data_IF_127319050570
#
_entry.id   IF_127319050570
#
_cell.length_a   1.000
_cell.length_b   1.000
_cell.length_c   1.000
_cell.angle_alpha   90.00
_cell.angle_beta   90.00
_cell.angle_gamma   90.00
#
_symmetry.space_group_name_H-M   'P 1'
#
loop_
_entity.id
_entity.type
_entity.pdbx_description
1 polymer ?
#
# COMPACT_ATOMS: atom_id res chain seq x y z
N UNK A 1 -54.24 -62.35 12.93
CA UNK A 1 -53.07 -62.60 12.08
C UNK A 1 -52.43 -61.26 11.96
N UNK A 2 -51.25 -61.84 12.95
CA UNK A 2 -49.66 -60.66 13.17
C UNK A 2 -49.21 -60.54 12.12
N UNK A 3 -48.55 -58.96 12.22
CA UNK A 3 -47.80 -58.78 11.59
C UNK A 3 -46.95 -57.78 12.73
N UNK A 4 -46.65 -58.12 13.62
CA UNK A 4 -45.89 -57.62 14.42
C UNK A 4 -44.34 -56.92 14.04
N UNK A 5 -43.77 -55.75 14.66
CA UNK A 5 -42.15 -55.42 14.72
C UNK A 5 -41.42 -54.98 13.24
N UNK A 6 -41.75 -53.36 12.92
CA UNK A 6 -40.58 -53.06 12.62
C UNK A 6 -39.95 -52.30 14.07
N UNK A 7 -38.79 -52.68 14.32
CA UNK A 7 -38.25 -52.44 15.91
C UNK A 7 -37.59 -50.98 14.91
N UNK A 8 -37.31 -49.77 16.01
CA UNK A 8 -36.39 -48.76 15.91
C UNK A 8 -35.19 -49.26 16.35
N UNK A 9 -33.94 -49.00 15.32
CA UNK A 9 -32.29 -49.17 15.35
C UNK A 9 -32.21 -48.24 15.90
N UNK A 10 -31.60 -48.30 17.68
CA UNK A 10 -31.18 -47.45 18.55
C UNK A 10 -29.49 -47.15 17.60
N UNK A 11 -29.70 -45.30 17.60
CA UNK A 11 -27.81 -45.13 17.26
C UNK A 11 -26.96 -45.74 18.25
N UNK A 12 -25.96 -45.84 17.39
CA UNK A 12 -24.73 -46.28 18.45
C UNK A 12 -24.01 -45.06 19.27
N UNK A 13 -23.88 -45.23 21.24
CA UNK A 13 -23.16 -44.37 21.70
C UNK A 13 -21.70 -44.13 21.10
N UNK A 14 -21.60 -43.10 21.33
CA UNK A 14 -19.89 -42.60 21.49
C UNK A 14 -18.83 -43.26 22.53
N UNK A 15 -17.54 -43.19 21.61
CA UNK A 15 -16.86 -44.12 22.74
C UNK A 15 -16.26 -43.40 24.10
N UNK A 16 -15.98 -43.14 25.01
CA UNK A 16 -15.56 -43.32 26.33
C UNK A 16 -14.25 -42.40 26.00
N UNK A 17 -14.03 -41.07 26.89
CA UNK A 17 -12.64 -40.36 26.50
C UNK A 17 -11.61 -41.58 27.23
N UNK A 18 -10.21 -41.18 26.97
CA UNK A 18 -9.19 -42.09 27.41
C UNK A 18 -8.83 -41.59 28.85
N UNK A 19 -8.47 -42.61 29.78
CA UNK A 19 -7.82 -42.01 30.76
C UNK A 19 -6.80 -40.91 31.10
N UNK A 20 -7.30 -40.15 32.33
CA UNK A 20 -6.14 -39.38 32.31
C UNK A 20 -5.34 -40.03 33.24
N UNK A 21 -4.13 -40.09 32.70
CA UNK A 21 -3.01 -40.73 33.85
C UNK A 21 -2.37 -39.06 34.70
N UNK A 22 -2.53 -39.89 35.61
CA UNK A 22 -2.47 -39.25 36.72
C UNK A 22 -0.69 -40.03 37.22
N UNK A 23 0.13 -38.72 36.90
CA UNK A 23 1.45 -38.81 38.13
C UNK A 23 2.01 -39.76 38.12
N UNK A 24 3.18 -39.55 37.50
CA UNK A 24 4.44 -40.03 37.48
C UNK A 24 5.41 -39.70 38.05
N UNK A 25 6.32 -39.43 39.05
CA UNK A 25 7.44 -38.32 39.27
C UNK A 25 8.30 -38.38 38.19
N UNK A 26 8.54 -37.60 37.00
CA UNK A 26 10.04 -37.31 36.16
C UNK A 26 11.03 -36.93 37.15
N UNK A 27 12.00 -38.03 36.78
CA UNK A 27 13.25 -37.89 37.47
C UNK A 27 13.75 -36.74 36.62
N UNK A 28 14.41 -35.51 37.64
CA UNK A 28 15.21 -34.49 37.16
C UNK A 28 16.11 -35.11 35.85
N UNK A 29 16.50 -34.32 34.79
CA UNK A 29 17.61 -34.66 33.82
C UNK A 29 18.50 -33.84 34.27
N UNK A 30 20.26 -34.15 34.62
CA UNK A 30 21.05 -33.27 35.20
C UNK A 30 21.57 -32.34 34.97
N UNK A 31 22.15 -31.06 35.68
CA UNK A 31 22.22 -29.91 34.96
C UNK A 31 23.32 -29.84 34.45
N UNK A 32 23.58 -29.09 33.22
CA UNK A 32 25.16 -28.91 32.57
C UNK A 32 26.01 -28.02 33.40
N UNK A 33 27.47 -28.40 33.38
CA UNK A 33 27.94 -27.51 34.30
C UNK A 33 28.14 -25.90 34.20
N UNK A 34 27.79 -25.09 34.74
CA UNK A 34 28.29 -23.41 34.55
C UNK A 34 29.57 -22.93 34.37
N UNK A 35 29.59 -22.71 32.80
CA UNK A 35 30.60 -21.89 32.48
C UNK A 35 30.83 -20.52 33.58
N UNK A 36 32.04 -20.21 34.31
CA UNK A 36 32.26 -19.23 34.70
C UNK A 36 32.08 -17.94 33.74
N UNK A 37 31.22 -17.16 34.61
CA UNK A 37 30.79 -15.69 34.58
C UNK A 37 31.83 -14.35 34.65
N UNK A 38 32.22 -13.88 33.00
CA UNK A 38 33.58 -12.62 33.63
C UNK A 38 32.43 -11.68 34.32
N UNK A 39 33.66 -11.08 34.94
CA UNK A 39 33.31 -9.77 36.27
C UNK A 39 32.15 -8.52 35.39
N UNK A 40 31.93 -7.99 35.84
CA UNK A 40 30.89 -6.79 35.92
C UNK A 40 32.08 -5.87 35.68
N UNK A 41 31.67 -4.72 34.93
CA UNK A 41 32.73 -3.25 34.22
C UNK A 41 32.04 -2.78 35.81
N UNK A 42 32.85 -1.76 36.08
CA UNK A 42 32.54 -0.71 37.46
C UNK A 42 31.61 0.28 36.81
N UNK A 43 30.69 1.44 37.52
CA UNK A 43 30.11 1.78 37.22
C UNK A 43 30.66 3.31 36.94
N UNK A 44 30.14 3.82 35.72
CA UNK A 44 30.67 5.36 35.13
C UNK A 44 30.35 6.49 35.92
N UNK A 45 31.64 7.15 36.48
CA UNK A 45 31.29 8.61 36.86
C UNK A 45 30.93 9.20 35.77
N UNK A 46 29.68 10.61 36.72
CA UNK A 46 28.94 11.21 35.92
C UNK A 46 30.39 12.86 35.53
N UNK A 47 31.26 12.58 33.88
CA UNK A 47 31.72 13.45 33.80
C UNK A 47 31.02 14.51 32.99
N UNK A 48 31.77 16.25 33.66
CA UNK A 48 31.31 16.99 33.98
C UNK A 48 31.28 18.28 31.99
N UNK A 49 30.13 18.86 32.10
CA UNK A 49 30.34 20.02 31.17
C UNK A 49 31.73 20.97 30.72
N UNK A 50 32.29 21.12 29.80
CA UNK A 50 33.22 22.15 29.70
C UNK A 50 34.07 21.76 28.28
N UNK A 51 34.24 22.95 27.43
CA UNK A 51 34.75 23.67 26.47
C UNK A 51 34.82 23.05 25.07
N UNK A 52 35.37 24.20 24.05
CA UNK A 52 35.59 24.02 22.31
C UNK A 52 36.98 23.53 21.95
N UNK A 53 37.11 22.65 21.34
CA UNK A 53 38.71 22.64 20.13
C UNK A 53 38.53 22.93 19.06
N UNK A 54 39.69 23.80 18.41
CA UNK A 54 39.39 24.23 17.21
C UNK A 54 39.72 23.22 16.15
N UNK A 55 39.51 23.92 15.02
CA UNK A 55 39.69 22.90 13.82
C UNK A 55 41.17 23.19 12.90
N UNK A 56 41.64 21.72 12.51
CA UNK A 56 42.88 21.56 12.14
C UNK A 56 42.49 21.71 10.22
N UNK A 57 43.88 22.31 9.82
CA UNK A 57 43.89 22.81 8.78
C UNK A 57 44.99 22.08 7.99
N UNK A 58 44.82 22.30 6.32
CA UNK A 58 45.77 21.58 5.78
C UNK A 58 45.66 19.57 5.06
N UNK A 59 45.72 19.51 4.52
CA UNK A 59 46.59 19.86 3.11
C UNK A 59 45.93 19.22 1.59
N UNK A 60 46.19 20.40 0.71
CA UNK A 60 46.29 19.85 -0.83
C UNK A 60 47.44 18.98 -1.76
N UNK A 61 47.07 18.58 -2.48
CA UNK A 61 48.17 17.80 -2.96
C UNK A 61 47.48 17.66 -4.48
N UNK A 62 48.01 18.13 -5.79
CA UNK A 62 48.30 17.54 -6.75
C UNK A 62 49.19 16.73 -7.40
N UNK A 63 49.49 16.16 -8.69
CA UNK A 63 49.98 16.61 -9.72
C UNK A 63 48.95 16.19 -11.22
N UNK A 64 49.32 17.27 -12.18
CA UNK A 64 49.28 17.04 -13.57
C UNK A 64 49.79 15.98 -13.85
N UNK A 65 49.73 15.12 -14.78
CA UNK A 65 49.86 14.65 -16.51
C UNK A 65 49.01 14.55 -17.55
N UNK A 66 49.00 15.08 -18.79
CA UNK A 66 48.68 15.31 -19.97
C UNK A 66 49.74 15.08 -20.96
N UNK A 67 49.69 15.16 -22.32
CA UNK A 67 48.64 14.26 -22.99
C UNK A 67 49.61 13.45 -23.90
N UNK A 68 49.08 12.25 -24.88
CA UNK A 68 49.38 11.80 -25.96
C UNK A 68 48.29 11.73 -27.00
N UNK A 69 48.07 12.28 -27.62
CA UNK A 69 47.28 11.94 -29.24
C UNK A 69 47.87 10.49 -30.13
N UNK A 70 46.52 9.71 -30.40
CA UNK A 70 46.37 8.79 -31.24
C UNK A 70 45.00 8.35 -32.26
N UNK A 71 44.94 8.72 -33.51
CA UNK A 71 43.94 9.64 -33.84
C UNK A 71 43.02 7.82 -34.49
N UNK A 72 41.55 7.94 -34.73
CA UNK A 72 40.76 7.21 -35.86
C UNK A 72 40.13 6.70 -35.38
N UNK A 73 38.26 7.65 -35.68
CA UNK A 73 37.69 7.67 -36.52
C UNK A 73 36.50 6.29 -36.99
N UNK A 74 35.44 6.41 -36.99
CA UNK A 74 34.47 6.15 -37.22
C UNK A 74 32.56 6.37 -36.81
N UNK A 75 32.30 6.93 -37.21
CA UNK A 75 30.53 7.49 -36.77
C UNK A 75 29.69 6.98 -35.61
N UNK A 76 29.29 7.29 -34.99
CA UNK A 76 29.10 9.00 -35.30
C UNK A 76 27.02 8.81 -35.55
N UNK A 77 26.05 8.40 -34.86
CA UNK A 77 24.93 8.92 -34.49
C UNK A 77 24.42 8.78 -33.24
N UNK A 78 24.76 10.05 -32.42
CA UNK A 78 23.85 10.26 -31.58
C UNK A 78 22.75 11.18 -31.71
N UNK A 79 21.18 10.44 -30.93
CA UNK A 79 20.28 11.22 -30.82
C UNK A 79 20.56 11.08 -29.45
N UNK A 80 21.26 12.25 -28.42
CA UNK A 80 21.10 13.13 -27.48
C UNK A 80 19.20 13.52 -27.39
N UNK A 81 18.12 12.56 -27.03
CA UNK A 81 17.04 12.87 -26.50
C UNK A 81 17.19 13.60 -25.04
N UNK A 82 17.51 15.44 -24.78
CA UNK A 82 17.35 15.72 -23.39
C UNK A 82 16.21 14.40 -22.79
N UNK A 83 16.72 13.93 -21.72
CA UNK A 83 15.91 13.19 -20.53
C UNK A 83 15.09 14.69 -20.01
N UNK A 84 14.33 15.09 -20.55
CA UNK A 84 13.47 16.20 -19.51
C UNK A 84 13.05 14.98 -18.44
N UNK A 85 13.87 15.87 -17.50
CA UNK A 85 13.69 15.53 -15.88
C UNK A 85 12.04 15.72 -15.61
N UNK A 86 11.32 14.58 -16.02
CA UNK A 86 9.90 14.15 -15.58
C UNK A 86 10.00 14.40 -13.83
N UNK A 87 9.72 15.56 -13.13
CA UNK A 87 9.16 15.57 -12.01
C UNK A 87 8.67 14.68 -11.51
N UNK A 88 8.78 13.82 -10.52
CA UNK A 88 7.63 13.04 -10.06
C UNK A 88 6.41 13.72 -9.31
N UNK A 89 5.63 13.38 -10.50
CA UNK A 89 4.00 14.12 -9.92
C UNK A 89 3.65 13.51 -8.73
N UNK A 90 3.99 14.52 -7.69
CA UNK A 90 3.42 14.50 -6.34
C UNK A 90 2.13 13.81 -6.36
N UNK A 91 1.36 13.02 -5.84
CA UNK A 91 0.25 12.35 -5.20
C UNK A 91 -0.94 13.44 -5.85
N UNK A 92 -1.58 12.61 -7.22
CA UNK A 92 -2.84 13.42 -8.07
C UNK A 92 -4.18 13.17 -6.69
N UNK A 93 -3.55 13.81 -5.96
CA UNK A 93 -4.97 14.96 -4.71
C UNK A 93 -5.37 15.81 -6.11
N UNK A 94 -6.98 15.21 -6.40
CA UNK A 94 -7.85 15.79 -7.33
C UNK A 94 -8.27 17.15 -6.79
N UNK A 95 -7.32 18.26 -7.30
CA UNK A 95 -8.09 19.77 -7.39
C UNK A 95 -9.37 19.40 -8.56
N UNK A 96 -9.99 20.56 -8.30
CA UNK A 96 -11.73 20.32 -8.58
C UNK A 96 -11.67 21.01 -10.13
N UNK A 97 -11.92 20.05 -11.13
CA UNK A 97 -12.13 20.22 -12.02
C UNK A 97 -12.82 21.38 -12.55
N UNK A 98 -12.22 22.59 -13.47
CA UNK A 98 -12.79 23.73 -13.99
C UNK A 98 -13.77 23.28 -14.51
N UNK A 99 -14.75 24.27 -14.84
CA UNK A 99 -15.68 24.58 -15.55
C UNK A 99 -15.47 23.89 -17.27
N UNK A 100 -16.32 23.30 -17.92
CA UNK A 100 -16.19 22.25 -19.25
C UNK A 100 -16.14 23.30 -20.22
N UNK A 101 -14.76 23.72 -21.13
CA UNK A 101 -14.58 24.77 -22.13
C UNK A 101 -15.92 25.16 -22.74
N UNK A 102 -16.37 25.98 -23.37
CA UNK A 102 -17.06 26.80 -23.82
C UNK A 102 -17.12 26.06 -25.60
N UNK A 103 -17.93 25.17 -26.23
CA UNK A 103 -17.62 24.87 -27.63
C UNK A 103 -17.16 26.03 -28.31
N UNK A 104 -16.39 26.31 -29.10
CA UNK A 104 -16.31 27.50 -30.20
C UNK A 104 -17.40 27.48 -30.78
N UNK A 105 -18.17 28.84 -31.74
CA UNK A 105 -19.06 28.66 -32.01
C UNK A 105 -18.41 28.75 -33.18
N UNK A 106 -19.29 28.05 -34.41
CA UNK A 106 -19.10 27.82 -35.75
C UNK A 106 -20.31 27.95 -35.87
N UNK A 107 -20.92 29.18 -36.87
CA UNK A 107 -21.76 29.27 -37.12
C UNK A 107 -22.42 28.00 -38.68
N UNK A 108 -23.28 26.82 -38.42
CA UNK A 108 -23.91 26.27 -39.11
C UNK A 108 -24.88 26.85 -39.67
N UNK A 109 -25.50 26.68 -40.72
CA UNK A 109 -26.65 27.17 -41.80
C UNK A 109 -28.35 26.65 -41.54
N UNK A 110 -28.83 28.18 -40.60
CA UNK A 110 -30.21 28.10 -40.62
C UNK A 110 -31.23 26.85 -41.39
N UNK A 111 -31.37 25.91 -41.43
CA UNK A 111 -32.65 25.49 -41.26
C UNK A 111 -33.67 24.93 -40.23
N UNK A 112 -34.63 25.90 -40.57
CA UNK A 112 -35.88 26.28 -39.81
C UNK A 112 -36.65 24.01 -39.51
N UNK A 113 -37.56 23.97 -38.62
CA UNK A 113 -37.94 22.73 -38.08
C UNK A 113 -39.17 22.43 -38.72
N UNK A 114 -39.44 21.36 -39.74
CA UNK A 114 -40.99 21.58 -39.60
C UNK A 114 -41.56 20.98 -38.58
N UNK A 115 -42.47 21.24 -38.09
CA UNK A 115 -43.55 21.08 -37.28
C UNK A 115 -44.33 19.62 -37.68
N UNK A 116 -43.51 18.73 -36.75
CA UNK A 116 -44.28 17.20 -36.73
C UNK A 116 -44.48 17.01 -35.42
N UNK A 117 -45.82 17.24 -35.56
CA UNK A 117 -46.76 16.28 -34.12
C UNK A 117 -45.92 15.51 -33.04
N UNK A 118 -46.42 16.06 -31.71
CA UNK A 118 -45.76 15.47 -30.34
C UNK A 118 -46.86 14.06 -30.76
N UNK A 119 -46.38 12.89 -31.23
CA UNK A 119 -46.81 11.48 -31.19
C UNK A 119 -45.78 11.12 -30.04
N UNK A 120 -46.42 10.54 -28.62
CA UNK A 120 -45.70 10.15 -27.19
C UNK A 120 -44.76 8.95 -27.95
N UNK A 121 -43.66 9.11 -28.11
CA UNK A 121 -42.57 8.43 -28.47
C UNK A 121 -42.34 7.00 -27.30
N UNK A 122 -43.04 5.82 -27.75
CA UNK A 122 -42.89 4.67 -26.93
C UNK A 122 -41.76 4.43 -26.58
N UNK A 123 -40.93 4.65 -25.41
CA UNK A 123 -39.24 3.77 -25.19
C UNK A 123 -39.27 2.67 -25.08
N UNK A 124 -40.61 2.18 -25.88
CA UNK A 124 -40.79 0.67 -25.67
C UNK A 124 -39.43 -0.26 -26.68
N UNK A 125 -38.30 -0.58 -25.25
CA UNK A 125 -37.68 -1.78 -25.98
C UNK A 125 -36.89 -2.00 -27.18
N UNK A 126 -35.71 -0.82 -27.81
CA UNK A 126 -34.85 -1.49 -28.38
C UNK A 126 -34.16 -2.90 -28.12
N UNK A 127 -34.41 -3.67 -28.95
CA UNK A 127 -33.77 -5.27 -28.70
C UNK A 127 -32.44 -4.67 -27.98
N UNK A 128 -32.01 -5.56 -27.49
CA UNK A 128 -30.79 -5.30 -26.99
C UNK A 128 -29.46 -5.59 -28.13
N UNK A 129 -29.05 -4.98 -28.88
CA UNK A 129 -27.94 -5.26 -29.43
C UNK A 129 -27.11 -5.80 -28.72
N UNK A 130 -26.74 -7.34 -28.44
CA UNK A 130 -25.62 -7.94 -27.58
C UNK A 130 -23.94 -7.08 -27.70
N UNK A 131 -23.99 -6.57 -26.42
CA UNK A 131 -22.99 -5.53 -26.38
C UNK A 131 -21.62 -6.44 -26.80
N UNK A 132 -20.57 -6.07 -27.76
CA UNK A 132 -20.19 -7.26 -28.07
C UNK A 132 -19.07 -7.60 -26.35
N UNK A 133 -19.07 -8.87 -26.25
CA UNK A 133 -18.36 -9.26 -25.19
C UNK A 133 -16.85 -8.42 -25.47
N UNK A 134 -16.66 -7.58 -23.92
CA UNK A 134 -15.31 -6.77 -23.55
C UNK A 134 -14.21 -7.83 -23.75
N UNK A 135 -13.68 -7.89 -24.78
CA UNK A 135 -12.44 -8.16 -25.25
C UNK A 135 -11.48 -8.05 -24.22
N UNK A 136 -10.73 -8.34 -23.16
CA UNK A 136 -10.02 -7.84 -22.13
C UNK A 136 -9.07 -9.12 -22.53
N UNK A 137 -7.91 -8.14 -22.90
CA UNK A 137 -6.67 -8.90 -23.42
C UNK A 137 -5.68 -7.55 -23.55
N UNK A 138 -4.84 -7.93 -24.30
CA UNK A 138 -3.46 -7.09 -24.53
C UNK A 138 -3.99 -6.41 -26.25
N UNK A 139 -3.99 -5.03 -26.32
CA UNK A 139 -4.11 -4.74 -27.84
C UNK A 139 -3.05 -3.76 -27.82
N UNK A 140 -2.50 -4.02 -29.17
CA UNK A 140 -1.35 -3.05 -29.70
C UNK A 140 -1.83 -1.80 -30.41
N UNK A 141 -2.03 -0.48 -30.12
CA UNK A 141 -2.04 0.51 -30.66
C UNK A 141 -1.07 0.92 -31.42
N UNK A 142 -0.99 1.45 -32.51
CA UNK A 142 -0.01 2.65 -33.14
C UNK A 142 0.09 4.26 -32.15
N UNK A 143 1.14 4.80 -32.35
CA UNK A 143 1.38 5.94 -31.08
C UNK A 143 0.20 7.03 -31.20
N UNK A 144 -0.07 7.51 -32.57
CA UNK A 144 -1.13 8.27 -32.82
C UNK A 144 -2.50 8.30 -32.82
N UNK A 145 -3.04 6.44 -32.39
CA UNK A 145 -4.21 6.25 -31.41
C UNK A 145 -4.25 6.11 -30.20
N UNK A 146 -2.84 5.97 -29.50
CA UNK A 146 -2.94 6.26 -28.24
C UNK A 146 -2.82 7.52 -27.95
N UNK A 147 -2.61 8.45 -29.06
CA UNK A 147 -2.55 10.57 -28.71
C UNK A 147 -4.17 10.40 -28.59
N UNK A 148 -4.66 9.62 -29.44
CA UNK A 148 -6.12 9.84 -29.00
C UNK A 148 -6.74 9.76 -27.83
N UNK A 149 -6.12 8.56 -26.84
CA UNK A 149 -6.59 8.23 -25.92
C UNK A 149 -6.72 9.91 -24.79
N UNK A 150 -7.98 10.31 -24.56
CA UNK A 150 -7.88 10.65 -23.55
C UNK A 150 -8.25 10.42 -22.10
N UNK A 151 -7.25 9.67 -21.43
CA UNK A 151 -7.73 9.23 -19.95
C UNK A 151 -8.57 10.78 -19.24
N UNK A 152 -9.74 10.70 -19.05
CA UNK A 152 -10.53 11.71 -17.89
C UNK A 152 -10.50 11.20 -16.28
N UNK A 153 -9.43 10.54 -16.37
CA UNK A 153 -9.53 10.32 -14.62
C UNK A 153 -7.62 11.35 -13.68
N UNK A 154 -8.33 12.17 -12.96
CA UNK A 154 -6.94 12.69 -12.06
C UNK A 154 -6.84 11.45 -11.21
N UNK A 155 -7.18 10.66 -11.18
CA UNK A 155 -6.46 9.95 -9.98
C UNK A 155 -6.27 8.06 -10.86
N UNK A 156 -5.22 7.52 -10.59
CA UNK A 156 -5.29 6.23 -10.78
C UNK A 156 -4.72 5.42 -9.81
N UNK A 157 -5.72 4.08 -9.05
CA UNK A 157 -5.59 3.33 -7.83
C UNK A 157 -6.85 3.28 -7.80
N UNK A 158 -6.53 2.72 -5.92
CA UNK A 158 -8.01 2.32 -5.86
C UNK A 158 -8.52 3.33 -4.62
N UNK A 159 -10.09 3.60 -4.57
CA UNK A 159 -10.61 4.94 -3.83
C UNK A 159 -10.43 4.67 -1.98
N UNK A 160 -9.49 5.32 -1.56
CA UNK A 160 -9.73 5.21 0.04
C UNK A 160 -10.84 5.45 0.87
N UNK A 161 -11.65 6.55 0.01
CA UNK A 161 -12.90 6.98 0.87
C UNK A 161 -13.11 8.40 0.46
N UNK A 162 -13.27 9.84 1.72
CA UNK A 162 -13.70 10.67 0.87
C UNK A 162 -13.36 11.59 1.59
N UNK A 163 -12.73 13.01 1.58
CA UNK A 163 -12.53 14.35 2.38
C UNK A 163 -13.57 15.02 2.89
N UNK A 164 -13.12 15.98 3.57
CA UNK A 164 -14.58 16.52 4.39
C UNK A 164 -14.89 17.00 2.98
N UNK A 165 -14.40 17.35 2.28
CA UNK A 165 -15.59 18.24 0.66
C UNK A 165 -16.35 17.34 0.19
N UNK A 166 -16.31 16.17 0.58
CA UNK A 166 -16.76 14.51 -0.28
C UNK A 166 -16.44 14.26 -1.48
N UNK A 167 -15.17 14.81 -1.53
CA UNK A 167 -14.49 14.57 -3.49
C UNK A 167 -13.77 12.77 -3.07
N UNK A 168 -13.95 11.95 -3.75
CA UNK A 168 -13.15 10.59 -3.54
C UNK A 168 -11.89 10.63 -3.51
N UNK A 169 -11.01 10.41 -2.68
CA UNK A 169 -9.71 10.23 -1.92
C UNK A 169 -8.84 9.08 -2.65
N UNK A 170 -8.45 8.68 -3.49
CA UNK A 170 -7.48 7.23 -4.04
C UNK A 170 -6.21 7.10 -3.68
N UNK A 171 -6.00 6.24 -3.37
CA UNK A 171 -4.41 5.51 -3.41
C UNK A 171 -3.95 5.23 -4.49
N UNK A 172 -2.43 6.05 -5.23
CA UNK A 172 -1.82 5.30 -6.26
C UNK A 172 -0.94 4.54 -5.95
N UNK A 173 -0.94 3.22 -5.44
CA UNK A 173 0.32 2.77 -4.76
C UNK A 173 1.53 2.20 -6.21
N UNK A 174 0.64 1.80 -7.30
CA UNK A 174 1.65 1.19 -7.88
C UNK A 174 2.08 1.93 -9.41
N UNK A 175 3.02 2.40 -9.87
CA UNK A 175 3.51 3.50 -10.39
C UNK A 175 4.96 2.82 -11.54
N UNK A 176 5.19 3.23 -12.56
CA UNK A 176 6.25 2.60 -13.34
C UNK A 176 7.75 3.24 -12.40
N UNK A 177 7.66 3.91 -11.10
CA UNK A 177 8.85 4.32 -10.62
C UNK A 177 8.26 3.28 -8.93
N UNK A 178 9.72 2.91 -8.58
CA UNK A 178 9.25 2.32 -7.17
C UNK A 178 8.71 2.99 -5.98
N UNK A 179 7.74 2.46 -5.01
CA UNK A 179 7.10 3.09 -4.47
C UNK A 179 7.29 2.98 -2.76
N UNK A 180 7.63 3.87 -1.63
CA UNK A 180 7.60 3.26 -0.32
C UNK A 180 6.12 4.01 0.42
N UNK A 181 5.60 3.10 1.24
CA UNK A 181 4.88 3.85 2.09
C UNK A 181 4.71 3.08 3.46
N UNK A 182 4.43 4.41 4.43
CA UNK A 182 4.05 3.81 5.80
C UNK A 182 2.93 4.01 6.20
N UNK A 183 2.38 3.29 6.80
CA UNK A 183 0.92 2.68 7.57
C UNK A 183 1.59 2.78 8.92
N UNK A 184 0.96 3.81 9.73
CA UNK A 184 0.55 4.18 11.25
C UNK A 184 -0.76 3.89 11.82
N UNK A 185 -0.98 2.67 12.87
CA UNK A 185 -1.75 2.15 12.84
C UNK A 185 -2.50 0.63 13.12
N UNK A 186 -3.42 -0.04 13.50
CA UNK A 186 -3.74 -0.92 13.12
C UNK A 186 -4.05 -2.41 11.65
N UNK A 187 -3.58 -3.67 12.23
CA UNK A 187 -3.79 -4.84 11.13
C UNK A 187 -4.80 -4.35 10.12
N UNK A 188 -6.27 -3.90 10.87
CA UNK A 188 -7.56 -3.65 10.10
C UNK A 188 -7.28 -2.28 8.89
N UNK A 189 -6.36 -1.59 8.94
CA UNK A 189 -6.12 -0.69 8.07
C UNK A 189 -5.26 -1.57 6.58
N UNK A 190 -3.89 -2.06 7.59
CA UNK A 190 -2.84 -2.48 6.43
C UNK A 190 -3.93 -4.10 5.71
N UNK A 191 -4.96 -4.78 6.04
CA UNK A 191 -6.07 -5.82 5.56
C UNK A 191 -6.47 -4.81 4.65
N UNK A 192 -7.30 -3.35 4.74
CA UNK A 192 -8.43 -2.63 4.15
C UNK A 192 -7.57 -2.54 2.85
N UNK A 193 -6.26 -2.24 2.78
CA UNK A 193 -5.82 -1.50 1.60
C UNK A 193 -4.78 -2.78 1.12
N UNK A 194 -4.52 -3.93 1.70
CA UNK A 194 -4.37 -5.14 0.83
C UNK A 194 -5.63 -5.28 0.10
N UNK A 195 -6.67 -5.34 0.63
CA UNK A 195 -7.43 -6.20 0.23
C UNK A 195 -8.35 -4.98 -1.27
N UNK A 196 -7.73 -3.87 -1.28
CA UNK A 196 -8.20 -3.15 -2.04
C UNK A 196 -7.38 -3.04 -3.57
N UNK A 197 -5.68 -3.23 -2.88
CA UNK A 197 -5.02 -3.21 -3.80
C UNK A 197 -5.12 -4.47 -4.28
N UNK A 198 -5.53 -5.94 -4.24
CA UNK A 198 -5.97 -7.19 -4.32
C UNK A 198 -6.95 -6.94 -5.53
N UNK A 199 -8.33 -6.04 -5.25
CA UNK A 199 -9.14 -5.97 -6.40
C UNK A 199 -9.04 -4.93 -7.14
N UNK A 200 -7.91 -4.52 -7.35
CA UNK A 200 -7.31 -4.16 -7.89
C UNK A 200 -6.40 -4.75 -9.03
N UNK A 201 -6.40 -6.22 -8.97
CA UNK A 201 -5.37 -6.97 -9.65
C UNK A 201 -4.35 -7.26 -9.14
N UNK A 202 -3.37 -6.83 -7.57
CA UNK A 202 -2.50 -6.62 -7.30
C UNK A 202 -1.86 -7.81 -6.72
N UNK A 203 -0.75 -8.12 -6.98
CA UNK A 203 -0.07 -9.51 -5.81
C UNK A 203 0.10 -8.86 -4.18
N UNK A 204 0.03 -9.38 -3.68
CA UNK A 204 0.24 -8.89 -2.00
C UNK A 204 1.42 -10.43 -1.45
N UNK A 205 2.49 -9.61 -1.46
CA UNK A 205 3.36 -10.77 -0.61
C UNK A 205 3.43 -9.86 0.91
N UNK A 206 2.96 -10.86 1.64
CA UNK A 206 2.53 -10.26 3.22
C UNK A 206 4.53 -10.97 4.33
N UNK A 207 4.90 -10.18 4.57
CA UNK A 207 6.59 -10.63 5.64
C UNK A 207 5.30 -10.04 6.86
N UNK A 208 4.95 -11.02 8.20
CA UNK A 208 4.03 -11.20 8.80
C UNK A 208 4.35 -12.08 10.48
N UNK A 209 4.63 -10.98 11.60
CA UNK A 209 4.50 -12.11 12.79
C UNK A 209 3.13 -12.98 13.05
N UNK A 210 2.26 -12.36 12.45
CA UNK A 210 0.54 -13.52 12.75
C UNK A 210 0.37 -13.29 11.36
N UNK A 211 0.42 -14.37 10.92
CA UNK A 211 0.39 -14.52 8.98
C UNK A 211 -1.21 -15.18 9.17
N UNK A 212 -2.04 -15.38 10.12
CA UNK A 212 -3.58 -15.86 10.31
C UNK A 212 -4.35 -15.01 9.52
N UNK A 213 -5.15 -15.48 9.04
CA UNK A 213 -6.30 -14.47 7.77
C UNK A 213 -5.51 -14.06 7.13
N UNK A 214 -4.13 -13.41 6.40
CA UNK A 214 -3.49 -13.18 5.57
C UNK A 214 -4.23 -13.79 4.42
N UNK A 215 -3.77 -14.90 3.77
CA UNK A 215 -3.94 -15.78 3.17
C UNK A 215 -5.31 -16.39 2.12
N UNK A 216 -6.07 -16.25 3.55
CA UNK A 216 -7.66 -15.92 3.30
C UNK A 216 -8.57 -14.86 2.66
N UNK A 217 -7.39 -13.44 3.18
CA UNK A 217 -7.71 -12.49 2.78
C UNK A 217 -7.70 -12.39 1.01
N UNK A 218 -6.82 -13.27 0.56
CA UNK A 218 -6.99 -13.37 -1.12
C UNK A 218 -7.70 -13.82 -1.82
N UNK A 219 -8.35 -15.07 -1.13
CA UNK A 219 -9.81 -15.94 -1.53
C UNK A 219 -10.87 -14.98 -1.23
N UNK A 220 -10.66 -14.41 -0.55
CA UNK A 220 -12.32 -13.45 -0.02
C UNK A 220 -11.76 -12.44 -1.27
N UNK A 221 -11.09 -11.33 -1.28
CA UNK A 221 -10.90 -10.16 -2.28
C UNK A 221 -11.06 -10.66 -3.44
N UNK A 222 -10.60 -11.43 -4.11
CA UNK A 222 -10.18 -11.85 -5.77
C UNK A 222 -11.04 -13.59 -6.48
N UNK A 223 -11.36 -14.22 -4.90
CA UNK A 223 -11.59 -15.41 -5.33
C UNK A 223 -10.90 -16.36 -5.67
N UNK A 224 -9.49 -15.94 -5.51
CA UNK A 224 -8.42 -16.84 -5.89
C UNK A 224 -7.17 -16.96 -4.80
N UNK A 225 -6.86 -18.18 -4.33
CA UNK A 225 -6.02 -18.48 -3.33
C UNK A 225 -4.17 -18.06 -3.72
N UNK A 226 -3.99 -18.15 -4.79
CA UNK A 226 -2.49 -17.47 -5.47
C UNK A 226 -2.16 -16.25 -5.48
N UNK A 227 -3.29 -15.15 -4.87
CA UNK A 227 -3.01 -13.71 -4.77
C UNK A 227 -2.62 -13.15 -4.20
N UNK A 228 -2.02 -13.91 -2.62
CA UNK A 228 -1.66 -13.55 -1.94
C UNK A 228 -0.01 -14.59 -1.02
N UNK A 229 0.76 -13.99 -1.25
CA UNK A 229 1.69 -15.13 -0.25
C UNK A 229 2.31 -14.74 0.77
N UNK A 230 1.98 -15.51 2.10
CA UNK A 230 2.74 -14.92 3.32
C UNK A 230 4.01 -15.81 3.57
N UNK A 231 5.09 -14.77 4.26
CA UNK A 231 6.31 -15.59 4.13
C UNK A 231 6.48 -15.20 5.95
N UNK A 232 7.11 -15.85 6.25
CA UNK A 232 8.24 -15.20 7.46
C UNK A 232 8.66 -14.17 7.20
N UNK A 233 8.86 -13.31 8.49
CA UNK A 233 9.53 -11.75 8.59
C UNK A 233 10.55 -11.40 8.07
N UNK A 234 11.46 -12.66 7.43
CA UNK A 234 12.92 -12.42 7.20
C UNK A 234 12.93 -13.34 5.58
N UNK A 235 12.08 -13.40 5.25
CA UNK A 235 12.02 -14.54 3.85
C UNK A 235 11.14 -13.66 3.25
N UNK A 236 11.98 -13.57 1.66
CA UNK A 236 11.95 -12.56 0.43
C UNK A 236 11.16 -13.56 -0.39
N UNK A 237 10.02 -13.04 -1.19
CA UNK A 237 10.05 -14.18 -2.37
C UNK A 237 10.27 -13.44 -3.61
N UNK A 238 10.53 -14.06 -4.40
CA UNK A 238 10.73 -13.41 -6.18
C UNK A 238 9.16 -13.67 -6.88
N UNK A 239 8.98 -12.22 -6.48
CA UNK A 239 7.53 -12.43 -7.50
C UNK A 239 7.82 -10.90 -8.34
N UNK A 240 7.86 -11.32 -9.59
CA UNK A 240 7.92 -10.02 -10.82
C UNK A 240 6.85 -9.24 -10.47
N UNK A 241 6.69 -7.92 -10.27
CA UNK A 241 5.95 -6.50 -10.81
C UNK A 241 6.37 -6.14 -12.01
N UNK A 242 4.77 -5.95 -12.72
CA UNK A 242 4.39 -5.19 -14.16
C UNK A 242 3.53 -4.52 -13.98
N UNK A 243 3.16 -3.54 -15.05
CA UNK A 243 2.06 -2.72 -14.92
C UNK A 243 0.41 -3.72 -15.01
N UNK A 244 0.45 -4.55 -15.84
CA UNK A 244 -0.67 -5.56 -15.12
C UNK A 244 -0.92 -6.36 -14.31
N UNK A 245 0.07 -6.46 -13.56
CA UNK A 245 0.88 -7.49 -12.24
C UNK A 245 1.26 -6.80 -11.35
N UNK A 246 1.02 -5.74 -10.74
CA UNK A 246 1.80 -5.09 -9.68
C UNK A 246 1.80 -6.01 -8.66
N UNK A 247 2.44 -5.42 -7.37
CA UNK A 247 3.22 -5.96 -6.62
C UNK A 247 2.99 -5.28 -5.21
N UNK A 248 2.28 -5.51 -4.21
CA UNK A 248 2.49 -4.62 -2.95
C UNK A 248 2.82 -5.96 -2.44
N UNK A 249 4.08 -5.39 -1.75
CA UNK A 249 4.87 -5.93 -0.41
C UNK A 249 4.45 -5.51 0.97
N UNK A 250 3.63 -5.90 1.69
CA UNK A 250 3.44 -5.73 2.79
C UNK A 250 4.21 -6.08 4.12
N UNK A 251 4.47 -5.30 4.94
CA UNK A 251 5.19 -5.45 5.72
C UNK A 251 5.07 -4.96 7.31
N UNK A 252 4.38 -6.60 8.26
CA UNK A 252 3.71 -6.24 9.19
C UNK A 252 4.47 -7.09 10.25
N UNK A 253 5.69 -6.44 10.94
CA UNK A 253 6.69 -7.09 12.05
C UNK A 253 7.50 -5.66 12.55
N UNK A 254 7.99 -5.98 13.82
CA UNK A 254 8.72 -5.53 14.46
C UNK A 254 10.06 -5.01 13.66
N UNK A 255 11.07 -5.97 13.21
CA UNK A 255 12.18 -6.34 12.56
C UNK A 255 11.83 -5.30 11.12
N UNK A 256 12.93 -4.73 10.72
CA UNK A 256 12.74 -3.96 9.43
C UNK A 256 12.57 -4.72 8.31
N UNK A 257 12.20 -4.29 7.52
CA UNK A 257 11.79 -5.18 6.07
C UNK A 257 12.97 -6.01 5.63
N UNK A 258 13.60 -6.77 5.08
CA UNK A 258 14.64 -7.55 4.44
C UNK A 258 15.09 -6.18 2.98
N UNK A 259 16.36 -6.16 2.98
CA UNK A 259 16.69 -4.96 2.27
C UNK A 259 16.07 -5.68 0.97
N UNK A 260 15.71 -4.73 0.00
CA UNK A 260 15.31 -5.26 -1.19
C UNK A 260 15.57 -4.33 -2.12
N UNK A 261 15.48 -4.72 -3.43
CA UNK A 261 16.04 -3.67 -4.27
C UNK A 261 14.68 -3.01 -4.81
N UNK A 262 14.63 -1.62 -4.70
CA UNK A 262 13.51 -0.48 -5.63
C UNK A 262 13.19 -1.35 -7.30
N UNK A 263 11.44 -2.11 -7.73
CA UNK A 263 11.04 -2.21 -8.76
C UNK A 263 10.27 -1.87 -9.08
N UNK A 264 10.11 -1.36 -10.58
CA UNK A 264 8.74 -0.61 -10.83
C UNK A 264 7.36 -1.43 -10.81
N UNK A 265 6.51 -0.76 -10.29
CA UNK A 265 5.44 -1.25 -10.43
C UNK A 265 5.27 -2.42 -8.96
N UNK A 266 6.31 -2.10 -7.91
CA UNK A 266 6.53 -2.77 -6.61
C UNK A 266 6.16 -1.52 -5.62
N UNK A 267 5.51 -1.96 -4.47
CA UNK A 267 5.12 -1.01 -3.58
C UNK A 267 5.48 -1.67 -2.55
N UNK A 268 6.39 -0.76 -1.17
CA UNK A 268 6.63 -1.58 -0.04
C UNK A 268 5.70 -0.92 1.10
N UNK A 269 5.32 -1.38 1.42
CA UNK A 269 4.15 -1.02 2.62
C UNK A 269 4.38 -1.45 4.07
N UNK A 270 5.70 -0.52 4.56
CA UNK A 270 5.41 -0.74 6.37
C UNK A 270 4.29 -0.58 7.33
N UNK A 271 4.03 -1.37 8.15
CA UNK A 271 2.87 -1.44 9.17
C UNK A 271 3.63 -1.07 10.56
N UNK A 272 3.32 -0.33 10.50
CA UNK A 272 3.76 0.50 12.53
C UNK A 272 2.64 0.22 13.09
N UNK A 273 2.43 -0.51 13.79
CA UNK A 273 1.18 -0.81 14.90
C UNK A 273 1.27 0.15 16.00
N UNK A 274 2.70 0.61 16.16
CA UNK A 274 2.51 1.97 17.10
C UNK A 274 4.18 2.44 17.16
N UNK A 275 3.47 3.92 16.93
CA UNK A 275 4.70 4.71 16.32
C UNK A 275 5.76 5.31 17.10
N UNK A 276 6.83 4.62 17.40
CA UNK A 276 8.25 5.31 18.55
C UNK A 276 9.26 5.98 17.78
N UNK A 277 9.97 6.97 18.65
CA UNK A 277 10.81 7.58 17.87
C UNK A 277 12.07 6.78 16.85
N UNK A 278 11.96 5.56 17.09
CA UNK A 278 13.08 4.65 16.30
C UNK A 278 12.93 4.75 14.53
N UNK A 279 11.38 4.93 14.07
CA UNK A 279 10.71 4.62 13.32
C UNK A 279 10.45 5.88 12.36
N UNK A 280 11.41 6.92 13.25
CA UNK A 280 11.26 8.38 12.43
C UNK A 280 12.26 8.06 11.24
N UNK A 281 13.02 7.60 10.69
CA UNK A 281 14.04 7.39 9.21
C UNK A 281 12.84 6.77 8.08
N UNK A 282 12.11 5.55 8.64
CA UNK A 282 11.63 5.09 7.68
C UNK A 282 10.12 5.82 7.81
N UNK A 283 9.48 6.66 8.33
CA UNK A 283 8.79 8.14 8.34
C UNK A 283 9.51 9.21 6.94
N UNK A 284 10.48 9.25 7.63
CA UNK A 284 10.79 10.24 6.48
C UNK A 284 11.64 9.55 5.02
N UNK A 285 11.44 8.31 4.90
CA UNK A 285 11.73 7.95 3.65
C UNK A 285 10.62 7.61 2.72
N UNK A 286 9.57 7.64 3.25
CA UNK A 286 7.86 7.14 2.44
C UNK A 286 7.62 8.18 1.87
N UNK A 287 7.46 7.98 0.81
CA UNK A 287 6.45 8.58 -0.26
C UNK A 287 5.67 8.73 0.20
N UNK A 288 4.76 8.07 1.06
CA UNK A 288 3.43 7.73 1.49
C UNK A 288 3.51 7.45 2.75
N UNK A 289 2.52 8.35 3.68
CA UNK A 289 2.09 8.30 5.21
C UNK A 289 0.60 7.64 5.03
N UNK A 290 0.26 6.85 5.60
CA UNK A 290 -1.18 6.28 6.10
C UNK A 290 -1.16 6.54 7.67
N UNK A 291 -2.14 7.28 8.02
CA UNK A 291 -2.29 7.33 9.69
C UNK A 291 -3.83 7.46 10.02
N UNK A 292 -3.98 6.50 10.75
CA UNK A 292 -5.20 6.58 12.15
C UNK A 292 -5.02 7.57 12.96
N UNK A 293 -5.61 7.59 13.60
CA UNK A 293 -5.45 8.05 15.22
C UNK A 293 -4.35 7.99 15.86
N UNK A 294 -3.81 9.42 16.18
CA UNK A 294 -2.24 9.07 16.69
C UNK A 294 -2.54 9.43 18.33
N UNK A 295 -1.68 8.72 19.05
CA UNK A 295 -1.56 9.26 20.54
C UNK A 295 -0.86 10.93 20.34
N UNK A 296 -0.57 11.64 21.53
CA UNK A 296 0.41 12.57 21.27
C UNK A 296 1.53 12.54 21.26
N UNK A 297 2.31 11.05 22.24
CA UNK A 297 3.36 10.94 21.87
C UNK A 297 3.87 10.20 20.43
N UNK A 298 2.76 9.64 19.43
CA UNK A 298 3.21 8.96 18.34
C UNK A 298 2.72 10.38 17.50
N UNK A 299 2.02 11.16 17.28
CA UNK A 299 1.94 12.34 17.05
C UNK A 299 3.12 13.61 16.91
N UNK A 300 3.84 13.86 17.90
CA UNK A 300 5.24 14.52 18.00
C UNK A 300 6.31 13.68 17.53
N UNK A 301 6.67 12.00 17.59
CA UNK A 301 7.32 11.79 16.13
C UNK A 301 6.96 11.84 14.98
N UNK A 302 5.46 11.86 14.74
CA UNK A 302 5.18 11.35 12.99
C UNK A 302 5.58 13.55 12.70
N UNK A 303 5.10 14.23 13.58
CA UNK A 303 5.91 15.47 13.10
C UNK A 303 6.95 16.03 12.74
N UNK A 304 7.63 15.49 13.97
CA UNK A 304 9.18 15.50 13.77
C UNK A 304 9.54 14.97 12.20
N UNK A 305 9.54 13.89 12.37
CA UNK A 305 9.77 12.83 10.71
C UNK A 305 9.80 13.59 9.82
N UNK A 306 8.20 13.88 9.27
CA UNK A 306 7.57 14.45 8.30
C UNK A 306 7.39 15.92 8.03
N UNK A 307 8.07 16.43 9.09
CA UNK A 307 7.89 18.27 9.09
C UNK A 307 6.85 18.46 9.48
N UNK A 308 5.80 18.30 9.82
CA UNK A 308 4.64 18.50 9.42
C UNK A 308 3.98 20.09 9.98
N UNK A 309 3.46 20.32 9.79
CA UNK A 309 2.58 21.48 9.83
C UNK A 309 1.78 21.65 11.12
N UNK A 310 2.19 22.73 12.48
CA UNK A 310 1.46 22.26 13.68
C UNK A 310 0.02 22.19 13.84
N UNK A 311 -0.54 22.52 12.76
CA UNK A 311 -2.10 22.82 12.34
C UNK A 311 -2.62 21.13 11.51
N UNK A 312 -1.86 20.39 11.01
CA UNK A 312 -1.88 19.33 10.68
C UNK A 312 -1.52 18.01 11.56
N UNK A 313 -0.73 18.15 12.44
CA UNK A 313 -0.16 17.48 13.98
C UNK A 313 -1.47 17.62 14.83
N UNK A 314 -2.15 18.87 15.16
CA UNK A 314 -2.97 19.15 16.08
C UNK A 314 -4.54 18.06 15.73
N UNK A 315 -4.51 17.65 14.23
CA UNK A 315 -5.63 16.82 13.95
C UNK A 315 -5.06 15.51 13.61
N UNK A 316 -4.27 15.20 14.01
CA UNK A 316 -3.94 13.41 13.81
C UNK A 316 -4.27 12.93 15.16
N UNK A 317 -4.47 13.37 16.66
CA UNK A 317 -4.93 12.97 17.62
C UNK A 317 -6.45 13.08 17.68
N UNK A 318 -6.73 13.59 16.97
CA UNK A 318 -8.81 13.76 16.68
C UNK A 318 -9.32 13.28 15.74
N UNK A 319 -8.69 11.63 15.11
CA UNK A 319 -9.24 11.63 13.83
C UNK A 319 -10.05 10.14 14.64
N UNK A 320 -11.31 10.03 14.15
CA UNK A 320 -11.70 8.81 14.65
C UNK A 320 -11.40 7.76 14.10
N UNK A 321 -12.16 6.47 14.41
CA UNK A 321 -11.73 5.13 14.10
C UNK A 321 -11.81 4.86 12.32
N UNK A 322 -12.89 5.78 11.69
CA UNK A 322 -13.24 5.74 10.51
C UNK A 322 -12.52 6.40 9.52
N UNK A 323 -11.61 7.29 10.21
CA UNK A 323 -10.71 8.51 9.92
C UNK A 323 -9.38 7.95 9.37
N UNK A 324 -8.43 8.62 8.65
CA UNK A 324 -7.47 8.52 8.28
C UNK A 324 -6.64 9.85 7.64
N UNK A 325 -5.62 9.90 7.89
CA UNK A 325 -4.25 11.24 7.46
C UNK A 325 -3.88 10.22 5.95
N UNK A 326 -3.73 10.88 4.64
CA UNK A 326 -2.80 11.13 3.89
C UNK A 326 -1.44 11.88 3.88
N UNK A 327 -0.40 11.41 4.33
CA UNK A 327 0.41 12.63 4.14
C UNK A 327 1.23 12.00 3.11
N UNK A 328 2.09 13.15 2.13
CA UNK A 328 2.66 12.79 0.99
C UNK A 328 3.74 14.19 0.78
N UNK A 329 4.34 14.19 0.89
CA UNK A 329 5.58 15.07 0.90
C UNK A 329 4.67 16.45 1.78
N UNK A 330 4.88 17.79 1.08
CA UNK A 330 3.71 18.95 1.79
C UNK A 330 2.30 18.63 1.75
N UNK A 331 1.92 17.52 0.79
CA UNK A 331 0.30 17.04 0.71
C UNK A 331 0.08 16.74 2.14
N UNK A 332 -1.15 16.93 2.85
CA UNK A 332 -1.89 16.17 3.31
C UNK A 332 -3.43 16.11 3.59
N UNK A 333 -3.84 15.13 3.37
CA UNK A 333 -5.97 14.75 3.52
C UNK A 333 -6.41 13.92 4.75
N UNK A 334 -7.04 14.58 5.26
CA UNK A 334 -8.18 13.99 6.15
C UNK A 334 -9.17 13.09 5.45
N UNK A 335 -9.49 11.71 5.15
CA UNK A 335 -10.36 10.89 4.73
C UNK A 335 -10.86 10.03 5.62
N UNK A 336 -12.51 10.11 5.41
CA UNK A 336 -13.48 9.19 6.09
C UNK A 336 -13.56 7.78 5.01
N UNK A 337 -13.08 6.96 5.77
CA UNK A 337 -12.66 5.49 5.12
C UNK A 337 -14.37 5.25 4.82
N UNK A 338 -14.86 4.63 3.67
CA UNK A 338 -15.68 3.94 3.23
C UNK A 338 -15.77 2.71 2.30
N UNK A 339 -15.38 1.43 3.59
CA UNK A 339 -15.89 0.12 3.44
C UNK A 339 -16.92 -0.44 2.69
N UNK A 340 -16.60 -0.81 1.53
CA UNK A 340 -17.68 -1.72 0.74
C UNK A 340 -18.06 -2.74 1.30
N UNK A 341 -19.27 -3.14 1.10
CA UNK A 341 -20.11 -3.98 2.23
C UNK A 341 -19.27 -5.48 1.97
N UNK A 342 -18.66 -6.11 0.85
CA UNK A 342 -17.92 -7.43 1.40
C UNK A 342 -16.34 -6.99 1.67
N UNK A 343 -15.74 -5.99 1.74
CA UNK A 343 -14.83 -5.20 2.85
C UNK A 343 -15.32 -5.63 4.42
N UNK A 344 -16.42 -4.99 4.69
CA UNK A 344 -17.08 -5.05 6.46
C UNK A 344 -17.20 -6.37 6.39
N UNK A 345 -18.07 -7.16 5.84
CA UNK A 345 -18.16 -8.68 5.99
C UNK A 345 -16.93 -9.81 6.49
N UNK A 346 -15.75 -8.76 5.71
CA UNK A 346 -14.61 -9.17 6.10
C UNK A 346 -13.49 -9.09 6.99
N UNK A 347 -13.60 -8.16 7.26
CA UNK A 347 -12.87 -6.77 8.22
C UNK A 347 -13.38 -6.96 9.30
N UNK A 348 -14.83 -6.79 9.38
CA UNK A 348 -15.58 -5.86 10.25
C UNK A 348 -15.27 -4.36 10.49
N UNK A 349 -16.20 -3.74 11.58
CA UNK A 349 -16.29 -2.28 11.82
C UNK A 349 -14.46 -1.72 11.46
N UNK A 350 -14.27 -0.30 11.11
CA UNK A 350 -12.85 0.51 11.73
C UNK A 350 -12.70 0.11 13.10
N UNK A 351 -11.43 0.37 13.41
CA UNK A 351 -10.77 -0.01 14.18
C UNK A 351 -9.13 0.53 14.62
N UNK A 352 -9.09 0.76 15.75
CA UNK A 352 -7.50 1.06 16.08
C UNK A 352 -7.12 0.38 17.28
N UNK A 353 -7.09 -1.01 16.80
CA UNK A 353 -5.88 -2.45 18.16
C UNK A 353 -4.92 -1.68 18.50
#
# INVERSE_FOLDING_TARGET
MNWQQQRAQPYPAPPPPPPQQQGAAAAHPPSPPQQPQPPAPPPAQPAVLGAPQPPATQQQAAPDTQPAAGTEAGYGYASATTAEVVRPQALAVAAPAGAPPTAPGGAGPAQSPPTSDRGHRDWRVRKHRAIPRLRIGTHYAPDHALDQLQLTGASFGFRLGRNQSGLPVALSLFQPSPRTACLIGGVWLAKLVAFRALRLGARVVVSSVEPDGWADLGRAATGRADRVVVLAADMAADVTASAGRPVLRLHDAPHPPAAEQPAPWRTQLTVLRQLVPPHGTVLAQADLVIAQRLTPNETSVAATALRLPPAVAGQLPRLRDDMVATLAGPASEFVWLEPTEPEQTRLGRPNRS
#
